data_IF_674697284824
#
_entry.id   IF_674697284824
#
_cell.length_a   1.000
_cell.length_b   1.000
_cell.length_c   1.000
_cell.angle_alpha   90.00
_cell.angle_beta   90.00
_cell.angle_gamma   90.00
#
_symmetry.space_group_name_H-M   'P 1'
#
loop_
_entity.id
_entity.type
_entity.pdbx_description
1 polymer ?
#
# COMPACT_ATOMS: atom_id res chain seq x y z
N UNK A 1 26.11 5.20 -10.24
CA UNK A 1 25.18 6.14 -10.40
C UNK A 1 23.90 5.89 -10.86
N UNK A 2 22.70 6.96 -10.19
CA UNK A 2 21.31 6.48 -10.74
C UNK A 2 21.08 7.76 -11.26
N UNK A 3 20.43 7.73 -12.50
CA UNK A 3 19.52 9.07 -13.19
C UNK A 3 18.03 8.84 -12.97
N UNK A 4 17.42 9.56 -12.33
CA UNK A 4 16.25 10.16 -11.85
C UNK A 4 15.48 10.84 -13.12
N UNK A 5 13.86 10.36 -13.56
CA UNK A 5 13.48 10.98 -14.21
C UNK A 5 12.09 10.95 -13.28
N UNK A 6 11.87 12.61 -13.09
CA UNK A 6 10.68 12.70 -12.46
C UNK A 6 9.20 12.69 -13.92
N UNK A 7 8.14 12.25 -13.03
CA UNK A 7 6.83 12.24 -13.98
C UNK A 7 5.89 12.49 -13.01
N UNK A 8 4.91 13.26 -13.26
CA UNK A 8 3.49 13.49 -12.00
C UNK A 8 2.66 12.43 -12.90
N UNK A 9 2.28 11.78 -11.51
CA UNK A 9 1.33 11.01 -11.52
C UNK A 9 -0.13 11.58 -12.68
N UNK A 10 -0.21 12.77 -12.51
CA UNK A 10 -1.75 13.20 -13.34
C UNK A 10 -0.90 13.06 -14.79
N UNK A 11 -0.32 13.22 -15.06
CA UNK A 11 0.27 13.12 -16.64
C UNK A 11 0.32 11.68 -17.05
N UNK A 12 0.67 10.77 -16.67
CA UNK A 12 0.23 9.45 -16.30
C UNK A 12 -1.33 9.40 -16.80
N UNK A 13 -1.98 9.88 -15.82
CA UNK A 13 -3.48 10.15 -16.13
C UNK A 13 -3.95 10.46 -17.32
N UNK A 14 -3.37 11.30 -18.06
CA UNK A 14 -3.76 11.57 -19.24
C UNK A 14 -3.09 11.34 -20.42
N UNK A 15 -1.92 10.75 -20.22
CA UNK A 15 -1.11 10.42 -21.39
C UNK A 15 -0.73 9.07 -21.42
N UNK A 16 -1.39 8.16 -20.46
CA UNK A 16 -0.69 7.12 -19.92
C UNK A 16 0.89 6.59 -20.01
N UNK A 17 1.02 5.22 -20.02
CA UNK A 17 2.05 4.57 -19.95
C UNK A 17 2.99 5.06 -20.45
N UNK A 18 3.18 5.37 -21.48
CA UNK A 18 4.36 5.77 -22.49
C UNK A 18 5.18 6.34 -21.71
N UNK A 19 5.05 7.47 -20.55
CA UNK A 19 5.99 8.16 -19.79
C UNK A 19 6.82 7.14 -18.93
N UNK A 20 6.47 5.77 -18.99
CA UNK A 20 7.00 5.01 -17.86
C UNK A 20 8.37 4.35 -18.79
N UNK A 21 8.17 4.16 -20.20
CA UNK A 21 9.06 3.64 -21.56
C UNK A 21 10.38 3.27 -21.29
N UNK A 22 11.14 2.35 -20.39
CA UNK A 22 12.62 2.25 -20.76
C UNK A 22 13.64 2.73 -19.42
N UNK A 23 12.49 2.96 -18.28
CA UNK A 23 12.77 2.58 -16.99
C UNK A 23 13.00 1.31 -16.83
N UNK A 24 14.43 1.69 -15.74
CA UNK A 24 14.74 0.63 -14.86
C UNK A 24 14.06 -0.20 -13.70
N UNK A 25 13.75 0.62 -12.94
CA UNK A 25 12.59 0.91 -12.03
C UNK A 25 12.05 2.01 -11.28
N UNK A 26 10.84 1.85 -11.20
CA UNK A 26 9.69 2.81 -10.47
C UNK A 26 9.87 2.60 -8.73
N UNK A 27 9.64 4.09 -8.46
CA UNK A 27 9.04 4.71 -7.14
C UNK A 27 8.65 5.53 -6.97
N UNK A 28 7.68 5.07 -5.96
CA UNK A 28 6.48 5.99 -5.17
C UNK A 28 6.41 6.26 -4.30
N UNK A 29 6.57 7.69 -3.72
CA UNK A 29 6.47 7.55 -2.45
C UNK A 29 5.39 7.92 -1.90
N UNK A 30 5.79 8.15 -0.48
CA UNK A 30 4.33 8.49 0.21
C UNK A 30 3.86 10.21 -0.39
N UNK A 31 2.17 9.76 0.09
CA UNK A 31 1.80 11.49 0.16
C UNK A 31 0.31 10.68 0.47
N UNK A 32 -0.45 11.86 0.63
CA UNK A 32 -1.65 11.77 0.91
C UNK A 32 -2.66 12.53 -0.15
N UNK A 33 -4.08 12.04 0.18
CA UNK A 33 -5.25 12.97 -0.70
C UNK A 33 -5.41 11.85 -1.99
N UNK A 34 -6.35 12.42 -2.95
CA UNK A 34 -6.87 11.58 -4.11
C UNK A 34 -5.96 11.81 -5.66
N UNK A 35 -5.03 13.45 -5.21
CA UNK A 35 -4.30 13.88 -6.54
C UNK A 35 -3.97 13.02 -7.37
N UNK A 36 -3.54 12.18 -8.29
CA UNK A 36 -2.81 11.69 -9.39
C UNK A 36 -3.03 9.83 -8.61
N UNK A 37 -3.86 9.59 -8.13
CA UNK A 37 -3.81 8.11 -7.51
C UNK A 37 -3.94 7.31 -8.40
N UNK A 38 -4.89 7.43 -9.52
CA UNK A 38 -5.61 6.47 -10.33
C UNK A 38 -3.72 6.38 -11.61
N UNK A 39 -3.08 7.48 -11.86
CA UNK A 39 -1.66 7.56 -12.35
C UNK A 39 -1.06 6.64 -11.60
N UNK A 40 -0.87 6.18 -10.54
CA UNK A 40 0.14 5.52 -9.64
C UNK A 40 -0.38 4.10 -9.56
N UNK A 41 -1.78 3.81 -9.52
CA UNK A 41 -1.88 2.36 -9.63
C UNK A 41 -1.58 2.11 -11.21
N UNK A 42 -1.96 2.97 -12.22
CA UNK A 42 -1.74 2.32 -13.47
C UNK A 42 -0.02 2.44 -13.56
N UNK A 43 0.62 3.20 -13.03
CA UNK A 43 2.44 2.85 -12.70
C UNK A 43 2.47 1.48 -11.87
N UNK A 44 1.81 1.33 -10.91
CA UNK A 44 2.09 -0.24 -10.52
C UNK A 44 1.70 -1.16 -11.03
N UNK A 45 0.27 -0.90 -12.14
CA UNK A 45 0.06 -2.45 -12.90
C UNK A 45 1.45 -2.04 -14.27
N UNK A 46 2.17 -0.95 -14.52
CA UNK A 46 2.76 -1.08 -15.57
C UNK A 46 4.21 -1.95 -15.24
N UNK A 47 4.29 -1.92 -13.93
CA UNK A 47 5.68 -2.42 -13.49
C UNK A 47 5.48 -3.98 -13.09
N UNK A 48 4.28 -4.47 -12.57
CA UNK A 48 3.82 -5.34 -12.43
C UNK A 48 4.06 -6.23 -13.60
N UNK A 49 2.96 -5.83 -15.00
CA UNK A 49 2.92 -6.81 -16.07
C UNK A 49 4.44 -6.68 -17.01
N UNK A 50 5.03 -5.54 -16.90
CA UNK A 50 6.08 -5.22 -17.82
C UNK A 50 7.87 -6.03 -17.08
N UNK A 51 7.38 -6.32 -15.44
CA UNK A 51 8.16 -6.54 -14.61
C UNK A 51 9.37 -6.13 -14.26
N UNK A 52 9.09 -4.57 -14.18
CA UNK A 52 9.94 -3.66 -13.54
C UNK A 52 9.85 -3.77 -12.28
N UNK A 53 11.08 -3.53 -11.34
CA UNK A 53 11.36 -3.25 -10.17
C UNK A 53 10.49 -2.03 -9.41
N UNK A 54 9.93 -2.31 -8.33
CA UNK A 54 8.81 -1.46 -8.10
C UNK A 54 9.14 -1.42 -6.16
N UNK A 55 9.55 -0.21 -5.75
CA UNK A 55 9.39 0.68 -4.75
C UNK A 55 8.04 1.32 -4.39
N UNK A 56 7.64 1.22 -3.44
CA UNK A 56 6.48 2.04 -2.98
C UNK A 56 6.00 1.81 -1.70
N UNK A 57 6.50 3.65 -1.12
CA UNK A 57 6.48 3.86 0.01
C UNK A 57 5.39 4.31 0.81
N UNK A 58 4.35 4.21 1.81
CA UNK A 58 3.71 4.13 2.42
C UNK A 58 2.40 4.21 1.58
N UNK A 59 1.80 5.58 1.30
CA UNK A 59 1.00 5.79 -0.41
C UNK A 59 1.35 4.81 -1.47
N UNK A 60 2.74 4.68 -1.25
CA UNK A 60 3.12 3.72 -2.76
C UNK A 60 2.69 2.31 -2.31
N UNK A 61 2.63 1.31 -1.47
CA UNK A 61 2.41 0.28 -1.28
C UNK A 61 0.86 0.37 -1.09
N UNK A 62 0.25 1.31 -0.44
CA UNK A 62 -1.20 1.16 -0.29
C UNK A 62 -1.82 0.85 -2.09
N UNK A 63 -1.37 1.87 -2.78
CA UNK A 63 -1.63 1.79 -4.31
C UNK A 63 -1.79 0.58 -5.00
N UNK A 64 -0.36 0.01 -4.43
CA UNK A 64 0.19 -1.37 -4.96
C UNK A 64 -0.59 -2.44 -4.85
N UNK A 65 -1.48 -2.48 -3.32
CA UNK A 65 -2.59 -2.80 -2.75
C UNK A 65 -4.28 -3.27 -3.32
N UNK A 66 -3.96 -1.64 -3.63
CA UNK A 66 -5.34 -1.47 -4.48
C UNK A 66 -5.49 -2.09 -6.11
N UNK A 67 -4.09 -1.33 -6.23
CA UNK A 67 -3.90 -2.41 -7.84
C UNK A 67 -4.00 -3.59 -8.00
N UNK A 68 -3.55 -4.87 -7.24
CA UNK A 68 -3.09 -5.95 -7.04
C UNK A 68 -4.98 -6.24 -6.78
N UNK A 69 -5.45 -5.86 -5.88
CA UNK A 69 -6.80 -6.30 -5.89
C UNK A 69 -7.87 -5.60 -7.05
N UNK A 70 -7.61 -4.87 -8.01
CA UNK A 70 -8.11 -4.36 -9.12
C UNK A 70 -8.56 -5.69 -10.04
N UNK A 71 -7.15 -5.43 -10.29
CA UNK A 71 -6.77 -6.15 -12.06
C UNK A 71 -6.14 -7.99 -11.43
N UNK A 72 -5.56 -8.37 -10.04
CA UNK A 72 -5.38 -9.73 -10.07
C UNK A 72 -6.87 -10.47 -9.52
N UNK A 73 -7.39 -10.05 -8.43
CA UNK A 73 -8.54 -10.41 -8.08
C UNK A 73 -9.95 -9.58 -8.91
N UNK A 74 -9.74 -8.56 -9.47
CA UNK A 74 -10.97 -8.36 -10.11
C UNK A 74 -11.86 -7.69 -9.51
N UNK A 75 -11.85 -7.29 -8.03
CA UNK A 75 -12.67 -6.33 -7.53
C UNK A 75 -12.21 -4.88 -7.93
N UNK A 76 -13.35 -4.52 -9.35
CA UNK A 76 -12.75 -3.49 -9.84
C UNK A 76 -13.15 -1.75 -8.93
N UNK A 77 -14.22 -2.15 -8.01
CA UNK A 77 -14.36 -1.15 -6.85
C UNK A 77 -13.51 -0.67 -5.22
N UNK A 78 -12.05 -1.67 -5.30
CA UNK A 78 -11.21 -1.89 -4.60
C UNK A 78 -10.96 -0.74 -4.54
N UNK A 79 -10.25 -0.46 -3.61
CA UNK A 79 -9.81 0.77 -3.05
C UNK A 79 -9.52 1.50 -1.49
N UNK A 80 -8.88 2.32 -1.11
CA UNK A 80 -8.86 2.65 0.53
C UNK A 80 -10.12 3.73 0.64
N UNK A 81 -10.48 3.55 1.86
CA UNK A 81 -11.25 4.79 2.40
C UNK A 81 -11.33 6.23 2.56
N UNK A 82 -10.04 6.02 2.21
CA UNK A 82 -9.01 7.68 2.33
C UNK A 82 -9.56 8.83 0.98
N UNK A 83 -9.82 7.53 0.26
CA UNK A 83 -10.72 7.91 -1.29
C UNK A 83 -11.73 7.84 -2.01
N UNK A 84 -12.24 6.73 -1.40
CA UNK A 84 -13.91 6.43 -1.61
C UNK A 84 -14.03 5.33 -0.27
N UNK A 85 -14.99 5.91 0.59
CA UNK A 85 -15.95 5.94 1.86
C UNK A 85 -16.48 4.86 0.96
N UNK A 86 -17.63 4.64 0.43
CA UNK A 86 -18.79 3.79 -0.32
C UNK A 86 -17.94 2.59 -0.93
N UNK A 87 -16.57 2.41 -1.15
CA UNK A 87 -15.79 0.80 -1.80
C UNK A 87 -16.35 0.01 -1.16
N UNK A 88 -17.13 -0.92 -2.36
CA UNK A 88 -17.31 -2.71 -1.70
C UNK A 88 -15.98 -3.25 -1.12
N UNK A 89 -15.08 -2.99 -1.62
CA UNK A 89 -13.53 -3.53 -1.26
C UNK A 89 -12.25 -2.58 -0.72
N UNK A 90 -13.27 -2.16 0.85
CA UNK A 90 -11.69 -1.40 1.22
C UNK A 90 -10.66 -1.93 1.48
N UNK A 91 -9.93 -2.57 0.59
CA UNK A 91 -8.56 -2.70 0.81
C UNK A 91 -7.40 -1.87 1.86
N UNK A 92 -7.23 -0.91 1.38
CA UNK A 92 -6.90 -0.14 2.68
C UNK A 92 -7.47 0.94 3.47
N UNK A 93 -7.81 0.82 4.69
CA UNK A 93 -9.03 1.62 5.64
C UNK A 93 -8.07 2.28 6.86
N UNK A 94 -9.17 2.88 7.91
CA UNK A 94 -8.54 3.10 9.02
C UNK A 94 -8.50 1.96 9.90
N UNK A 95 -7.80 1.49 11.15
CA UNK A 95 -7.83 0.47 12.03
C UNK A 95 -8.74 0.53 12.40
N UNK A 96 -9.34 1.39 13.17
CA UNK A 96 -10.73 1.76 13.69
C UNK A 96 -12.34 1.10 12.65
N UNK A 97 -11.94 0.91 11.12
CA UNK A 97 -12.87 0.78 10.38
C UNK A 97 -12.78 -0.92 10.27
N UNK A 98 -12.20 -1.42 10.74
CA UNK A 98 -12.39 -3.08 10.25
C UNK A 98 -11.24 -4.12 11.60
N UNK A 99 -11.12 -3.16 12.72
CA UNK A 99 -10.49 -4.22 13.86
C UNK A 99 -11.25 -3.74 15.19
N UNK A 100 -12.83 -5.05 15.29
CA UNK A 100 -12.50 -5.59 16.30
C UNK A 100 -12.51 -7.26 16.61
N UNK A 101 -11.75 -7.71 16.90
CA UNK A 101 -11.40 -8.73 16.79
C UNK A 101 -12.39 -9.84 18.06
N UNK A 102 -13.58 -9.19 18.62
CA UNK A 102 -14.05 -9.55 19.23
C UNK A 102 -15.94 -9.33 18.31
N UNK A 103 -16.08 -9.33 17.33
CA UNK A 103 -16.83 -8.63 16.28
C UNK A 103 -17.60 -7.49 16.63
N UNK A 104 -17.40 -6.42 17.69
CA UNK A 104 -17.95 -4.82 17.74
C UNK A 104 -17.12 -4.10 16.68
N UNK A 105 -17.83 -3.62 15.91
CA UNK A 105 -17.75 -2.39 15.12
C UNK A 105 -17.49 -1.33 16.03
N UNK A 106 -16.37 -1.00 16.52
CA UNK A 106 -16.08 1.03 17.71
C UNK A 106 -16.42 1.68 16.65
N UNK A 107 -17.55 1.79 15.71
CA UNK A 107 -17.76 3.14 14.65
C UNK A 107 -17.18 4.58 15.46
N UNK A 108 -15.96 4.42 15.64
CA UNK A 108 -14.95 5.94 15.73
C UNK A 108 -15.49 6.59 14.29
N UNK A 109 -16.33 7.79 14.55
CA UNK A 109 -17.20 8.49 13.68
C UNK A 109 -15.87 9.78 13.15
N UNK A 110 -15.86 10.31 12.21
CA UNK A 110 -15.22 11.19 11.24
C UNK A 110 -14.56 12.12 12.35
N UNK A 111 -15.73 12.59 13.23
CA UNK A 111 -15.82 13.34 14.65
C UNK A 111 -14.20 12.94 15.96
N UNK A 112 -14.13 11.81 15.80
CA UNK A 112 -13.19 11.06 16.71
C UNK A 112 -11.67 11.52 16.46
N UNK A 113 -10.58 12.05 17.70
CA UNK A 113 -9.79 12.68 17.20
C UNK A 113 -8.95 12.08 16.44
N UNK A 114 -8.78 12.26 15.21
CA UNK A 114 -8.23 11.94 14.39
C UNK A 114 -6.88 11.64 14.12
N UNK A 115 -5.86 12.18 15.18
CA UNK A 115 -4.83 12.45 16.46
C UNK A 115 -4.42 11.08 16.73
N UNK A 116 -5.22 10.80 17.30
CA UNK A 116 -4.75 9.50 17.94
C UNK A 116 -4.85 8.00 17.10
N UNK A 117 -5.24 8.26 15.84
CA UNK A 117 -5.31 7.25 14.79
C UNK A 117 -3.74 6.87 13.80
N UNK A 118 -2.85 8.16 13.95
CA UNK A 118 -1.80 8.17 13.44
C UNK A 118 -0.49 6.92 13.55
N UNK A 119 0.03 6.49 13.00
CA UNK A 119 1.30 6.08 13.18
C UNK A 119 2.18 6.84 12.82
N UNK A 120 2.98 7.03 14.11
CA UNK A 120 3.95 8.35 13.54
C UNK A 120 5.40 7.68 14.26
N UNK A 121 6.72 7.95 13.96
CA UNK A 121 7.45 7.44 14.14
C UNK A 121 8.66 6.37 13.89
N UNK A 122 9.47 5.97 14.63
CA UNK A 122 10.28 4.58 14.27
C UNK A 122 9.22 3.70 14.81
N UNK A 123 9.31 2.36 14.43
CA UNK A 123 8.74 1.37 14.78
C UNK A 123 9.18 -0.07 13.67
N UNK A 124 9.45 -1.35 14.99
CA UNK A 124 9.80 -2.22 14.61
C UNK A 124 8.89 -3.31 13.24
N UNK A 125 9.44 -3.37 11.91
CA UNK A 125 8.82 -4.37 11.46
C UNK A 125 9.96 -5.82 11.26
N UNK A 126 8.87 -6.32 11.75
CA UNK A 126 9.56 -8.11 11.20
C UNK A 126 9.21 -8.74 9.61
N UNK A 127 10.52 -9.22 9.05
CA UNK A 127 10.34 -9.52 7.95
C UNK A 127 10.39 -10.62 7.61
N UNK A 128 9.47 -11.13 6.85
CA UNK A 128 9.21 -12.41 6.30
C UNK A 128 10.74 -13.63 5.67
N UNK A 129 11.62 -13.81 6.49
CA UNK A 129 12.56 -14.91 5.85
C UNK A 129 12.51 -15.56 4.49
N UNK A 130 13.63 -15.26 3.86
CA UNK A 130 13.41 -15.88 2.26
C UNK A 130 12.64 -15.03 1.34
N UNK A 131 12.18 -13.75 2.07
CA UNK A 131 11.24 -12.57 1.69
C UNK A 131 12.79 -12.08 0.68
N UNK A 132 11.97 -10.99 -0.56
CA UNK A 132 13.34 -10.00 -1.13
C UNK A 132 13.52 -8.79 -0.33
N UNK A 133 12.92 -8.95 0.65
CA UNK A 133 13.01 -7.84 1.45
C UNK A 133 13.83 -8.18 2.51
N UNK A 134 13.70 -9.05 3.04
CA UNK A 134 14.48 -9.78 3.79
C UNK A 134 16.11 -10.22 3.76
N UNK A 135 15.74 -10.06 2.59
CA UNK A 135 17.78 -10.88 1.69
C UNK A 135 17.82 -9.05 1.21
N UNK A 136 17.65 -8.14 1.42
CA UNK A 136 18.05 -6.67 0.90
C UNK A 136 18.37 -5.97 2.39
N UNK A 137 17.88 -6.14 3.28
CA UNK A 137 18.13 -5.85 4.87
C UNK A 137 18.92 -6.71 5.75
N UNK A 138 18.94 -8.05 5.22
CA UNK A 138 20.17 -8.84 5.85
C UNK A 138 19.44 -9.02 7.33
N UNK A 139 18.51 -8.60 7.67
CA UNK A 139 17.42 -8.83 9.43
C UNK A 139 16.44 -9.25 9.50
N UNK A 140 16.13 -9.75 10.20
CA UNK A 140 15.14 -10.28 10.74
C UNK A 140 14.21 -9.54 11.01
N UNK A 141 14.52 -8.00 11.91
CA UNK A 141 13.67 -7.12 11.93
C UNK A 141 14.54 -5.77 12.00
N UNK A 142 13.72 -4.82 11.59
CA UNK A 142 14.06 -3.89 11.09
C UNK A 142 13.24 -2.71 11.57
N UNK A 143 13.85 -1.66 11.58
CA UNK A 143 13.34 -0.48 12.18
C UNK A 143 12.97 1.25 11.01
N UNK A 144 11.44 1.37 10.69
CA UNK A 144 10.98 2.24 9.75
C UNK A 144 10.58 3.12 10.05
N UNK A 145 10.40 4.18 9.87
CA UNK A 145 9.96 5.15 10.37
C UNK A 145 8.15 5.79 9.57
N UNK A 146 8.02 5.57 10.27
CA UNK A 146 6.16 5.64 9.93
C UNK A 146 5.14 7.03 9.91
N UNK A 147 4.22 7.39 8.86
CA UNK A 147 3.80 8.70 8.99
C UNK A 147 2.48 8.30 7.97
N UNK A 148 1.33 7.75 8.94
CA UNK A 148 0.18 7.62 8.23
C UNK A 148 -0.74 7.03 8.96
N UNK A 149 -1.91 6.40 8.33
CA UNK A 149 -3.08 6.43 9.38
C UNK A 149 -4.31 5.13 8.78
N UNK A 150 -3.70 5.31 7.80
CA UNK A 150 -4.25 4.18 6.38
C UNK A 150 -3.49 3.08 6.45
N UNK A 151 -4.32 1.55 6.71
CA UNK A 151 -3.46 0.47 6.47
C UNK A 151 -4.01 -0.34 5.66
N UNK A 152 -3.23 -1.72 5.65
CA UNK A 152 -4.13 -2.45 4.94
C UNK A 152 -5.36 -3.11 5.46
N UNK A 153 -6.31 -3.67 4.78
CA UNK A 153 -7.59 -4.60 5.39
C UNK A 153 -6.96 -5.79 6.15
N UNK A 154 -6.88 -6.34 7.18
CA UNK A 154 -6.60 -7.51 7.67
C UNK A 154 -8.11 -8.12 7.30
N UNK A 155 -9.16 -8.30 6.99
CA UNK A 155 -10.82 -8.94 6.96
C UNK A 155 -10.32 -9.41 5.61
N UNK A 156 -9.84 -8.55 4.65
CA UNK A 156 -9.30 -8.77 3.02
C UNK A 156 -8.00 -9.47 2.93
N UNK A 157 -7.52 -9.40 3.62
CA UNK A 157 -6.51 -10.02 3.60
C UNK A 157 -6.31 -11.83 3.50
N UNK A 158 -6.41 -12.53 3.44
CA UNK A 158 -7.00 -13.83 3.32
C UNK A 158 -6.87 -14.13 1.82
N UNK A 159 -7.64 -13.57 1.23
CA UNK A 159 -8.11 -13.38 -0.08
C UNK A 159 -6.92 -12.50 -1.11
N UNK A 160 -5.98 -11.80 -0.84
CA UNK A 160 -5.20 -11.11 -1.62
C UNK A 160 -4.13 -11.67 -1.29
N UNK A 161 -4.04 -12.68 -0.47
CA UNK A 161 -2.88 -13.94 -0.08
C UNK A 161 -3.01 -15.12 -0.92
N UNK A 162 -4.00 -15.35 -0.98
CA UNK A 162 -4.83 -16.65 -1.84
C UNK A 162 -4.52 -16.07 -3.29
N UNK A 163 -4.65 -15.02 -3.55
CA UNK A 163 -4.59 -14.44 -5.41
C UNK A 163 -3.37 -14.24 -5.56
N UNK A 164 -1.94 -14.89 -4.62
CA UNK A 164 -1.20 -15.03 -4.39
C UNK A 164 0.06 -13.12 -4.24
N UNK A 165 -0.31 -12.10 -3.53
CA UNK A 165 0.06 -11.39 -2.46
C UNK A 165 0.75 -11.90 -1.85
N UNK A 166 2.23 -11.93 -1.61
CA UNK A 166 3.24 -12.44 -0.55
C UNK A 166 2.90 -10.70 0.57
N UNK A 167 2.87 -11.69 1.31
CA UNK A 167 3.17 -10.26 2.76
C UNK A 167 4.67 -10.65 3.41
N UNK A 168 5.55 -9.27 2.80
CA UNK A 168 7.08 -9.68 3.46
C UNK A 168 7.69 -9.16 4.63
N UNK A 169 6.29 -8.34 5.33
CA UNK A 169 6.94 -7.41 6.60
C UNK A 169 5.61 -7.56 7.58
N UNK A 170 5.92 -7.19 8.54
CA UNK A 170 4.62 -7.15 9.79
C UNK A 170 5.22 -6.48 10.84
N UNK A 171 4.13 -5.30 11.31
CA UNK A 171 4.31 -4.65 12.88
C UNK A 171 5.09 -5.64 14.01
N UNK A 172 5.64 -4.89 14.64
CA UNK A 172 6.50 -5.44 15.49
C UNK A 172 5.37 -6.99 16.46
N UNK A 173 3.93 -6.11 16.36
CA UNK A 173 3.60 -6.89 17.16
C UNK A 173 2.48 -8.07 16.19
N UNK A 174 3.26 -8.32 14.90
CA UNK A 174 2.71 -9.25 14.31
C UNK A 174 1.60 -9.16 13.25
N UNK A 175 0.54 -7.92 13.89
CA UNK A 175 -0.68 -7.95 13.30
C UNK A 175 -0.84 -7.09 12.61
N UNK A 176 -0.27 -5.61 11.65
CA UNK A 176 -0.63 -5.45 11.05
C UNK A 176 0.75 -5.58 9.24
N UNK A 177 0.34 -5.12 7.83
CA UNK A 177 1.00 -5.69 7.08
C UNK A 177 1.96 -4.28 6.57
N UNK A 178 3.30 -4.62 6.69
CA UNK A 178 3.86 -3.15 6.90
C UNK A 178 5.14 -3.24 5.45
N UNK A 179 5.00 -4.75 4.94
CA UNK A 179 5.97 -4.62 3.82
C UNK A 179 5.19 -5.74 2.68
N UNK A 180 5.20 -5.90 1.41
CA UNK A 180 4.48 -6.78 0.38
C UNK A 180 5.05 -6.94 -0.84
#
# INVERSE_FOLDING_TARGET
KVNLRYIDSEDIENQGTALLEGVDAILVPGGFGLRGVEGKITAVQYARENKVPYLGICLGMQVAVIEFARNVLGWKDANSTEFDHASGHPVVGLITEWEDATGAVETRTESSDLGGTMRLGAQDCLLEPGSLVHDCYGKDVIVERHRHRYEVNNNLLPQIKEAGLKISGRSGDGKLVEVV
#
